data_IF_890792975674
#
_entry.id   IF_890792975674
#
_cell.length_a   1.000
_cell.length_b   1.000
_cell.length_c   1.000
_cell.angle_alpha   90.00
_cell.angle_beta   90.00
_cell.angle_gamma   90.00
#
_symmetry.space_group_name_H-M   'P 1'
#
loop_
_entity.id
_entity.type
_entity.pdbx_description
1 polymer ?
#
# COMPACT_ATOMS: atom_id res chain seq x y z
N UNK A 1 23.88 2.37 -10.33
CA UNK A 1 23.19 1.11 -11.45
C UNK A 1 24.11 1.67 -13.17
N UNK A 2 24.44 0.68 -13.87
CA UNK A 2 24.94 0.96 -15.05
C UNK A 2 23.63 1.31 -16.01
N UNK A 3 23.58 2.06 -16.65
CA UNK A 3 22.19 2.46 -17.51
C UNK A 3 22.54 1.43 -18.50
N UNK A 4 21.51 0.22 -18.78
CA UNK A 4 21.77 -0.67 -20.21
C UNK A 4 21.43 0.33 -21.32
N UNK A 5 22.39 0.21 -22.05
CA UNK A 5 22.50 0.62 -23.60
C UNK A 5 21.05 0.79 -24.73
N UNK A 6 20.86 2.09 -24.98
CA UNK A 6 19.47 2.47 -25.23
C UNK A 6 18.56 1.08 -26.86
N UNK A 7 19.75 0.39 -27.64
CA UNK A 7 19.60 -0.58 -28.28
C UNK A 7 18.91 -2.12 -27.37
N UNK A 8 19.64 -2.59 -26.46
CA UNK A 8 19.57 -3.14 -25.51
C UNK A 8 18.05 -3.15 -24.98
N UNK A 9 17.87 -2.09 -24.31
CA UNK A 9 16.48 -1.74 -23.75
C UNK A 9 15.64 -2.15 -24.62
N UNK A 10 15.05 -1.71 -26.04
CA UNK A 10 14.29 -1.55 -27.12
C UNK A 10 14.34 -3.20 -27.47
N UNK A 11 15.69 -4.28 -27.75
CA UNK A 11 15.62 -5.49 -28.18
C UNK A 11 14.97 -6.22 -26.79
N UNK A 12 15.25 -5.75 -25.63
CA UNK A 12 14.23 -6.88 -24.51
C UNK A 12 13.34 -6.21 -24.32
N UNK A 13 12.33 -5.04 -24.64
CA UNK A 13 11.25 -4.45 -24.67
C UNK A 13 10.51 -5.60 -26.21
N UNK A 14 10.80 -5.27 -27.22
CA UNK A 14 10.42 -6.44 -28.25
C UNK A 14 10.23 -7.83 -28.33
N UNK A 15 11.20 -8.35 -27.23
CA UNK A 15 10.96 -9.93 -26.98
C UNK A 15 9.58 -10.07 -25.71
N UNK A 16 9.85 -9.38 -25.16
CA UNK A 16 8.84 -9.47 -24.03
C UNK A 16 7.42 -8.96 -25.31
N UNK A 17 7.51 -7.86 -25.84
CA UNK A 17 5.97 -7.64 -26.54
C UNK A 17 5.72 -9.39 -27.53
N UNK A 18 6.60 -10.00 -28.15
CA UNK A 18 6.97 -10.96 -28.57
C UNK A 18 6.20 -12.35 -27.92
N UNK A 19 6.85 -12.42 -26.33
CA UNK A 19 6.33 -13.50 -25.87
C UNK A 19 4.79 -12.73 -25.43
N UNK A 20 4.25 -12.11 -25.07
CA UNK A 20 2.70 -11.46 -24.90
C UNK A 20 1.90 -12.23 -25.98
N UNK A 21 2.66 -12.03 -27.35
CA UNK A 21 1.56 -11.79 -28.63
C UNK A 21 1.65 -13.63 -28.73
N UNK A 22 2.43 -14.19 -28.60
CA UNK A 22 2.17 -15.72 -28.54
C UNK A 22 1.25 -16.17 -27.71
N UNK A 23 1.47 -15.78 -26.18
CA UNK A 23 0.26 -16.39 -24.84
C UNK A 23 -1.45 -15.52 -25.83
N UNK A 24 -1.27 -14.12 -26.74
CA UNK A 24 -2.83 -13.85 -26.82
C UNK A 24 -3.37 -14.24 -27.90
N UNK A 25 -2.05 -15.01 -28.80
CA UNK A 25 -2.46 -16.06 -29.85
C UNK A 25 -3.64 -17.10 -29.41
N UNK A 26 -2.35 -17.53 -28.71
CA UNK A 26 -3.01 -19.22 -27.59
C UNK A 26 -4.02 -18.89 -26.59
N UNK A 27 -4.28 -17.88 -26.24
CA UNK A 27 -5.73 -17.63 -25.47
C UNK A 27 -6.75 -17.69 -26.76
N UNK A 28 -6.60 -17.24 -27.94
CA UNK A 28 -7.80 -17.06 -28.95
C UNK A 28 -7.79 -18.76 -29.25
N UNK A 29 -6.82 -19.33 -29.53
CA UNK A 29 -6.81 -20.30 -29.68
C UNK A 29 -7.45 -21.55 -29.05
N UNK A 30 -7.28 -21.22 -28.01
CA UNK A 30 -8.01 -22.04 -26.17
C UNK A 30 -9.26 -21.19 -26.27
N UNK A 31 -10.07 -20.07 -26.86
CA UNK A 31 -11.55 -19.59 -26.83
C UNK A 31 -11.39 -19.04 -25.19
N UNK A 32 -10.26 -18.35 -24.67
CA UNK A 32 -10.50 -17.88 -23.42
C UNK A 32 -10.70 -16.35 -23.67
N UNK A 33 -11.98 -16.42 -22.94
CA UNK A 33 -13.23 -15.37 -22.40
C UNK A 33 -12.73 -15.17 -20.99
N UNK A 34 -12.28 -13.21 -21.39
CA UNK A 34 -11.59 -12.44 -19.85
C UNK A 34 -13.26 -11.64 -19.80
N UNK A 35 -13.58 -11.49 -18.27
CA UNK A 35 -15.04 -10.53 -18.04
C UNK A 35 -14.28 -9.34 -18.59
N UNK A 36 -15.39 -8.65 -19.16
CA UNK A 36 -15.15 -6.61 -19.41
C UNK A 36 -15.60 -5.91 -17.91
N UNK A 37 -16.37 -6.07 -16.82
CA UNK A 37 -16.51 -5.63 -15.89
C UNK A 37 -15.71 -5.50 -15.32
N UNK A 38 -14.68 -6.17 -14.40
CA UNK A 38 -13.20 -5.74 -14.09
C UNK A 38 -12.42 -4.97 -14.95
N UNK A 39 -12.16 -5.16 -15.95
CA UNK A 39 -11.39 -4.28 -16.80
C UNK A 39 -11.84 -2.99 -16.73
N UNK A 40 -13.11 -2.74 -17.23
CA UNK A 40 -13.78 -1.35 -17.02
C UNK A 40 -13.32 -0.41 -15.57
N UNK A 41 -13.70 -1.70 -15.04
CA UNK A 41 -13.15 -0.84 -13.52
C UNK A 41 -11.88 -0.46 -12.92
N UNK A 42 -10.98 -1.41 -13.06
CA UNK A 42 -9.75 -1.10 -13.42
C UNK A 42 -9.08 0.09 -13.94
N UNK A 43 -9.59 -0.21 -15.53
CA UNK A 43 -9.49 0.96 -16.37
C UNK A 43 -10.10 2.25 -15.86
N UNK A 44 -10.82 2.90 -15.35
CA UNK A 44 -11.24 3.87 -14.82
C UNK A 44 -10.47 4.10 -13.69
N UNK A 45 -9.72 3.21 -13.16
CA UNK A 45 -9.45 3.37 -11.64
C UNK A 45 -7.53 3.92 -12.32
N UNK A 46 -7.21 3.25 -13.26
CA UNK A 46 -5.66 3.90 -14.00
C UNK A 46 -5.97 4.94 -14.79
N UNK A 47 -7.03 5.52 -15.08
CA UNK A 47 -7.00 6.68 -16.04
C UNK A 47 -7.34 7.41 -15.00
N UNK A 48 -7.87 7.62 -14.11
CA UNK A 48 -7.96 8.10 -12.84
C UNK A 48 -6.96 8.50 -12.28
N UNK A 49 -6.31 7.77 -11.85
CA UNK A 49 -4.44 7.97 -11.17
C UNK A 49 -3.59 8.46 -12.14
N UNK A 50 -3.62 8.13 -13.98
CA UNK A 50 -3.38 9.00 -14.65
C UNK A 50 -3.34 10.48 -14.89
N UNK A 51 -4.61 10.71 -14.99
CA UNK A 51 -4.93 11.99 -14.68
C UNK A 51 -4.48 12.91 -13.67
N UNK A 52 -4.56 12.41 -12.12
CA UNK A 52 -3.94 12.89 -11.47
C UNK A 52 -2.48 13.68 -11.20
N UNK A 53 -1.31 11.94 -11.79
CA UNK A 53 -0.42 12.50 -11.86
C UNK A 53 0.30 13.46 -13.50
N UNK A 54 -0.86 13.62 -13.97
CA UNK A 54 -0.64 14.48 -15.35
C UNK A 54 -1.04 16.15 -14.51
N UNK A 55 -1.61 15.73 -13.74
CA UNK A 55 -2.51 17.42 -13.25
C UNK A 55 -3.69 17.50 -13.76
N UNK A 56 -4.37 17.31 -15.06
CA UNK A 56 -5.34 17.50 -15.93
C UNK A 56 -5.62 16.75 -17.04
N UNK A 57 -6.54 15.96 -17.58
CA UNK A 57 -7.37 15.72 -18.71
C UNK A 57 -6.24 15.91 -20.27
N UNK A 58 -6.32 17.09 -20.20
CA UNK A 58 -5.66 17.86 -21.00
C UNK A 58 -4.38 17.88 -21.13
N UNK A 59 -3.73 17.92 -20.08
CA UNK A 59 -2.01 17.30 -19.87
C UNK A 59 -1.75 16.02 -20.14
N UNK A 60 -2.71 15.00 -19.90
CA UNK A 60 -2.43 13.68 -20.69
C UNK A 60 -2.64 13.68 -21.90
N UNK A 61 -3.54 14.15 -22.39
CA UNK A 61 -3.84 14.15 -24.04
C UNK A 61 -2.44 14.76 -24.71
N UNK A 62 -2.02 16.31 -24.02
CA UNK A 62 -0.89 16.79 -24.59
C UNK A 62 0.55 15.89 -24.98
N UNK A 63 0.56 14.91 -23.48
CA UNK A 63 1.96 14.17 -23.11
C UNK A 63 2.03 13.00 -24.28
N UNK A 64 0.94 12.19 -24.21
CA UNK A 64 0.32 11.07 -25.55
C UNK A 64 0.33 12.11 -26.32
N UNK A 65 -0.07 12.61 -27.22
CA UNK A 65 -0.60 13.42 -28.29
C UNK A 65 -1.59 11.94 -29.18
N UNK A 66 -2.93 11.80 -28.27
CA UNK A 66 -3.94 11.03 -28.51
C UNK A 66 -5.18 11.74 -28.07
N UNK A 67 -6.60 11.25 -28.35
CA UNK A 67 -7.39 12.29 -27.10
C UNK A 67 -7.65 10.92 -26.27
N UNK A 68 -8.23 11.40 -25.13
CA UNK A 68 -8.84 10.58 -24.10
C UNK A 68 -10.08 9.79 -24.52
N UNK A 69 -10.09 9.30 -25.60
CA UNK A 69 -11.17 8.51 -26.18
C UNK A 69 -9.60 6.98 -26.62
N UNK A 70 -8.88 7.73 -27.47
CA UNK A 70 -7.81 6.62 -27.75
C UNK A 70 -6.98 6.15 -26.85
N UNK A 71 -6.61 7.26 -25.69
CA UNK A 71 -5.77 7.10 -24.36
C UNK A 71 -6.35 5.58 -23.72
N UNK A 72 -8.08 5.71 -23.95
CA UNK A 72 -8.88 4.98 -23.28
C UNK A 72 -9.08 3.55 -23.71
N UNK A 73 -9.09 3.42 -25.03
CA UNK A 73 -9.07 2.72 -25.83
C UNK A 73 -7.65 1.80 -25.90
N UNK A 74 -6.27 2.09 -26.27
CA UNK A 74 -5.01 1.52 -26.34
C UNK A 74 -4.90 1.46 -24.48
N UNK A 75 -5.35 2.07 -23.27
CA UNK A 75 -5.14 1.15 -21.92
C UNK A 75 -6.15 -0.11 -21.84
N UNK A 76 -7.23 0.22 -22.06
CA UNK A 76 -8.19 -1.27 -22.56
C UNK A 76 -7.51 -2.59 -22.96
N UNK A 77 -7.34 -2.19 -23.86
CA UNK A 77 -6.96 -3.03 -24.91
C UNK A 77 -5.44 -3.81 -24.31
N UNK A 78 -4.39 -3.02 -23.82
CA UNK A 78 -3.52 -3.45 -23.01
C UNK A 78 -3.87 -3.98 -21.68
N UNK A 79 -4.86 -4.01 -20.95
CA UNK A 79 -5.29 -4.33 -20.05
C UNK A 79 -5.76 -6.12 -20.32
N UNK A 80 -6.86 -5.80 -21.40
CA UNK A 80 -7.37 -7.36 -21.90
C UNK A 80 -6.00 -8.20 -22.19
N UNK A 81 -5.54 -7.49 -23.42
CA UNK A 81 -3.98 -8.62 -23.68
C UNK A 81 -3.13 -8.92 -22.11
N UNK A 82 -2.70 -8.29 -21.16
CA UNK A 82 -2.25 -8.93 -19.93
C UNK A 82 -3.45 -10.17 -19.09
N UNK A 83 -4.46 -10.03 -19.32
CA UNK A 83 -5.36 -10.67 -18.39
C UNK A 83 -5.53 -12.15 -19.48
N UNK A 84 -5.43 -11.89 -20.66
CA UNK A 84 -5.36 -13.17 -21.56
C UNK A 84 -4.22 -13.59 -21.26
N UNK A 85 -3.02 -13.27 -21.23
CA UNK A 85 -1.70 -13.49 -21.38
C UNK A 85 -1.78 -14.43 -19.77
N UNK A 86 -2.24 -14.15 -18.44
CA UNK A 86 -2.24 -14.27 -17.12
C UNK A 86 -3.01 -15.41 -17.10
N UNK A 87 -4.51 -15.55 -17.66
CA UNK A 87 -5.36 -16.71 -17.76
C UNK A 87 -4.58 -17.93 -19.08
N UNK A 88 -3.88 -17.90 -19.66
CA UNK A 88 -2.96 -18.90 -20.41
C UNK A 88 -1.62 -19.20 -19.54
N UNK A 89 -0.90 -18.17 -18.76
CA UNK A 89 -0.44 -19.04 -17.89
C UNK A 89 -0.18 -19.68 -16.29
N UNK A 90 -1.87 -19.12 -16.43
CA UNK A 90 -2.37 -19.87 -15.18
C UNK A 90 -2.94 -21.22 -15.73
N UNK A 91 -3.36 -21.44 -16.88
CA UNK A 91 -3.55 -22.92 -17.24
C UNK A 91 -2.51 -23.74 -17.70
N UNK A 92 -1.60 -23.08 -18.26
CA UNK A 92 -0.03 -23.63 -18.20
C UNK A 92 0.42 -24.37 -16.98
N UNK A 93 0.02 -23.31 -16.21
CA UNK A 93 0.59 -23.98 -14.71
C UNK A 93 -0.32 -24.52 -13.83
N UNK A 94 -1.67 -24.50 -14.15
CA UNK A 94 -2.68 -25.31 -13.55
C UNK A 94 -2.33 -26.16 -12.42
N UNK A 95 -1.48 -27.20 -13.10
CA UNK A 95 -0.90 -28.58 -13.03
C UNK A 95 0.34 -28.57 -12.09
N UNK A 96 0.87 -27.03 -11.99
CA UNK A 96 1.97 -27.68 -11.40
C UNK A 96 2.05 -27.45 -9.51
N UNK A 97 2.68 -28.65 -9.41
CA UNK A 97 2.80 -28.93 -7.95
C UNK A 97 4.69 -29.09 -7.56
N UNK A 98 5.23 -28.41 -6.44
CA UNK A 98 6.35 -29.10 -6.42
C UNK A 98 6.32 -30.12 -4.89
N UNK A 99 7.30 -30.84 -4.91
CA UNK A 99 7.17 -31.53 -3.25
C UNK A 99 8.80 -30.75 -2.41
N UNK A 100 8.44 -31.34 -1.22
CA UNK A 100 9.59 -31.08 -0.59
C UNK A 100 11.22 -31.59 -1.06
N UNK A 101 11.23 -32.15 -1.73
CA UNK A 101 12.42 -32.67 -2.39
C UNK A 101 12.68 -31.61 -3.52
N UNK A 102 11.60 -31.01 -4.46
CA UNK A 102 12.00 -30.27 -4.84
C UNK A 102 12.45 -29.17 -4.44
N UNK A 103 11.93 -28.13 -3.56
CA UNK A 103 12.89 -27.31 -2.79
C UNK A 103 13.74 -27.95 -2.26
N UNK A 104 14.08 -28.67 -1.59
CA UNK A 104 15.40 -28.65 -1.46
C UNK A 104 16.69 -28.94 -2.22
N UNK A 105 15.76 -29.43 -3.59
CA UNK A 105 17.01 -29.80 -4.66
C UNK A 105 17.34 -28.37 -5.44
N UNK A 106 15.88 -26.84 -4.96
CA UNK A 106 16.01 -25.45 -5.62
C UNK A 106 17.26 -24.77 -4.43
N UNK A 107 16.78 -25.19 -3.65
CA UNK A 107 17.75 -24.73 -2.22
C UNK A 107 19.30 -24.87 -2.55
N UNK A 108 19.47 -26.12 -2.90
CA UNK A 108 20.75 -26.65 -2.93
C UNK A 108 21.39 -25.95 -4.23
N UNK A 109 20.59 -25.99 -5.09
CA UNK A 109 21.22 -25.13 -6.45
C UNK A 109 21.74 -23.78 -6.32
N UNK A 110 21.31 -22.65 -5.38
CA UNK A 110 21.57 -21.61 -5.36
C UNK A 110 22.97 -21.58 -4.13
N UNK A 111 23.90 -21.10 -4.77
CA UNK A 111 25.50 -20.69 -4.28
C UNK A 111 25.22 -20.24 -2.92
N UNK A 112 25.73 -20.62 -1.82
CA UNK A 112 25.87 -20.33 -0.34
C UNK A 112 25.69 -19.05 -0.32
N UNK A 113 26.86 -18.26 -1.00
CA UNK A 113 26.64 -16.25 -0.91
C UNK A 113 25.66 -15.78 -1.86
N UNK A 114 25.12 -16.47 -2.32
CA UNK A 114 24.07 -15.55 -3.35
C UNK A 114 22.81 -16.26 -2.09
N UNK A 115 22.78 -16.65 -1.31
CA UNK A 115 21.67 -16.81 -0.74
C UNK A 115 21.35 -15.53 -0.19
N UNK A 116 19.68 -15.70 -0.35
CA UNK A 116 19.29 -13.83 0.02
C UNK A 116 19.16 -14.26 1.66
N UNK A 117 19.85 -13.03 2.04
CA UNK A 117 19.48 -12.62 3.91
C UNK A 117 18.15 -11.95 3.96
N UNK A 118 17.87 -12.74 5.09
CA UNK A 118 16.59 -12.64 5.74
C UNK A 118 16.59 -11.47 6.74
N UNK A 119 15.70 -10.38 6.66
CA UNK A 119 15.83 -9.47 7.98
C UNK A 119 15.68 -9.54 8.96
N UNK A 120 16.36 -9.20 9.99
CA UNK A 120 16.03 -9.43 11.67
C UNK A 120 14.22 -9.28 11.35
N UNK A 121 13.77 -10.11 12.33
CA UNK A 121 12.02 -9.51 12.67
C UNK A 121 11.71 -9.47 14.06
N UNK A 122 10.49 -9.37 14.68
CA UNK A 122 10.34 -9.18 15.56
C UNK A 122 9.10 -9.19 15.67
N UNK A 123 8.52 -10.01 16.74
CA UNK A 123 7.36 -10.25 17.69
C UNK A 123 6.88 -9.03 19.02
N UNK A 124 5.90 -8.36 18.89
CA UNK A 124 6.08 -7.37 19.52
C UNK A 124 4.39 -7.46 20.35
N UNK A 125 4.15 -6.84 21.22
CA UNK A 125 2.99 -6.51 22.67
C UNK A 125 2.78 -5.07 22.59
N UNK A 126 2.03 -4.52 22.66
CA UNK A 126 1.57 -2.49 22.70
C UNK A 126 0.68 -3.40 23.98
N UNK A 127 0.90 -1.90 25.01
CA UNK A 127 -0.16 -1.39 25.51
C UNK A 127 -0.11 0.13 25.14
N UNK A 128 -1.31 0.41 24.81
CA UNK A 128 -1.87 2.14 23.80
C UNK A 128 -3.00 2.57 25.50
N UNK A 129 -2.31 3.71 25.56
CA UNK A 129 -3.44 4.59 25.82
C UNK A 129 -3.47 5.80 25.11
N UNK A 130 -4.74 6.28 24.75
CA UNK A 130 -5.03 7.08 23.86
C UNK A 130 -5.08 8.66 24.64
N UNK A 131 -5.09 9.98 24.52
CA UNK A 131 -5.29 10.88 25.47
C UNK A 131 -6.67 10.65 25.54
N UNK A 132 -7.27 11.20 26.72
CA UNK A 132 -8.29 11.10 26.99
C UNK A 132 -9.32 12.26 26.22
N UNK A 133 -10.13 11.84 25.25
CA UNK A 133 -11.14 12.63 24.81
C UNK A 133 -11.58 14.28 25.57
N UNK A 134 -11.05 15.54 25.11
CA UNK A 134 -11.73 17.30 25.57
C UNK A 134 -12.14 17.44 24.56
N UNK A 135 -13.67 17.78 25.42
CA UNK A 135 -14.41 18.52 24.71
C UNK A 135 -13.53 19.95 24.54
N UNK A 136 -12.55 20.32 25.40
CA UNK A 136 -12.16 21.70 24.83
C UNK A 136 -11.21 21.52 23.88
N UNK A 137 -10.77 20.69 23.71
CA UNK A 137 -9.17 20.47 22.74
C UNK A 137 -10.64 20.38 21.31
N UNK A 138 -11.54 19.74 20.96
CA UNK A 138 -12.36 19.64 19.91
C UNK A 138 -12.87 21.08 19.65
N UNK A 139 -13.75 21.48 20.61
CA UNK A 139 -14.01 22.78 20.83
C UNK A 139 -12.85 24.15 20.10
N UNK A 140 -11.62 24.13 20.28
CA UNK A 140 -10.58 24.76 19.87
C UNK A 140 -10.36 24.37 18.49
N UNK A 141 -10.22 23.14 18.14
CA UNK A 141 -9.95 22.64 16.60
C UNK A 141 -11.41 23.21 15.67
N UNK A 142 -12.37 23.41 16.31
CA UNK A 142 -13.79 23.42 15.72
C UNK A 142 -13.60 24.82 16.14
N UNK A 143 -13.38 25.95 16.71
CA UNK A 143 -13.25 26.78 16.48
C UNK A 143 -12.38 27.90 15.15
N UNK A 144 -11.47 27.23 15.82
CA UNK A 144 -9.68 27.56 14.35
C UNK A 144 -10.79 27.22 13.17
N UNK A 145 -11.55 26.42 13.15
CA UNK A 145 -12.09 25.91 11.83
C UNK A 145 -13.11 26.98 10.86
N UNK A 146 -13.63 27.17 12.35
CA UNK A 146 -15.30 27.87 11.99
C UNK A 146 -14.46 29.74 11.28
N UNK A 147 -12.90 30.09 12.06
CA UNK A 147 -12.49 31.38 11.88
C UNK A 147 -11.98 31.29 10.04
N UNK A 148 -11.41 29.60 10.10
CA UNK A 148 -10.58 29.87 8.54
C UNK A 148 -12.27 29.92 7.85
N UNK A 149 -13.62 29.19 7.96
CA UNK A 149 -14.54 29.26 7.00
C UNK A 149 -15.22 30.56 7.12
N UNK A 150 -14.92 31.50 8.01
CA UNK A 150 -15.27 32.96 8.09
C UNK A 150 -14.76 33.81 7.19
N UNK A 151 -13.15 33.49 7.18
CA UNK A 151 -12.37 34.07 6.05
C UNK A 151 -12.46 33.67 4.24
N UNK A 152 -12.51 32.08 4.28
CA UNK A 152 -12.83 31.80 2.86
C UNK A 152 -14.14 32.49 2.24
N UNK A 153 -15.34 32.62 3.14
CA UNK A 153 -16.62 33.21 3.17
C UNK A 153 -16.52 34.74 2.91
N UNK A 154 -15.26 35.32 3.06
CA UNK A 154 -14.70 36.84 3.48
C UNK A 154 -14.18 36.70 1.85
N UNK A 155 -14.26 36.08 1.08
CA UNK A 155 -13.45 35.88 -0.49
C UNK A 155 -11.62 35.41 -0.46
N UNK A 156 -11.49 35.27 0.96
CA UNK A 156 -10.05 34.29 0.90
C UNK A 156 -9.75 32.88 0.28
N UNK A 157 -8.69 32.50 -0.48
CA UNK A 157 -8.57 31.69 -1.43
C UNK A 157 -8.69 30.43 -0.87
N UNK A 158 -9.63 28.96 -0.54
CA UNK A 158 -9.51 28.14 0.35
C UNK A 158 -8.03 27.50 0.06
N UNK A 159 -7.89 26.88 -1.02
CA UNK A 159 -6.46 26.19 -1.05
C UNK A 159 -5.02 27.09 -0.71
N UNK A 160 -5.14 28.65 -0.65
CA UNK A 160 -3.89 28.87 0.05
C UNK A 160 -4.42 29.02 1.71
N UNK A 161 -5.67 29.18 2.34
CA UNK A 161 -5.78 28.55 3.53
C UNK A 161 -5.47 27.02 4.21
N UNK A 162 -5.59 25.91 3.39
CA UNK A 162 -5.21 24.46 3.32
C UNK A 162 -4.12 24.81 3.29
N UNK A 163 -3.57 25.26 2.18
CA UNK A 163 -2.07 25.73 2.46
C UNK A 163 -1.58 26.21 3.47
N UNK A 164 -2.01 27.12 4.48
CA UNK A 164 -1.54 27.33 5.58
C UNK A 164 -1.91 26.47 7.34
N UNK A 165 -2.92 25.97 7.16
CA UNK A 165 -3.53 25.74 7.87
C UNK A 165 -3.93 24.25 8.48
N UNK A 166 -3.77 23.72 7.07
CA UNK A 166 -4.26 21.70 6.99
C UNK A 166 -3.29 21.23 7.91
N UNK A 167 -4.01 19.86 8.19
CA UNK A 167 -2.69 19.73 9.21
C UNK A 167 -2.65 17.56 8.22
N UNK A 168 -3.57 18.54 7.01
CA UNK A 168 -3.26 16.38 6.20
C UNK A 168 -2.59 16.94 5.10
N UNK A 169 -1.90 15.58 4.31
CA UNK A 169 -0.82 15.47 3.57
C UNK A 169 -1.42 15.72 2.11
N UNK A 170 -2.23 16.13 1.90
CA UNK A 170 -2.93 17.47 0.79
C UNK A 170 -2.90 18.92 0.92
N UNK A 171 -2.79 19.29 1.97
CA UNK A 171 -2.24 20.32 2.03
C UNK A 171 -1.49 21.06 1.19
N UNK A 172 0.28 20.74 0.40
CA UNK A 172 0.88 21.30 0.19
C UNK A 172 -0.02 21.95 -1.78
N UNK A 173 -1.04 20.93 -1.78
CA UNK A 173 -1.68 20.78 -3.04
C UNK A 173 -3.16 21.52 -3.07
N UNK A 174 -3.50 22.34 -2.24
CA UNK A 174 -4.72 23.65 -1.56
C UNK A 174 -5.55 22.70 -1.19
N UNK A 175 -5.47 21.22 -0.66
CA UNK A 175 -6.22 20.42 -0.14
C UNK A 175 -6.77 19.52 -0.62
N UNK A 176 -6.57 19.63 -2.17
CA UNK A 176 -7.44 18.75 -2.80
C UNK A 176 -7.07 17.59 -2.96
N UNK A 177 -7.86 16.30 -2.64
CA UNK A 177 -7.86 15.16 -3.08
C UNK A 177 -7.99 13.99 -3.95
N UNK A 178 -8.35 14.66 -5.34
CA UNK A 178 -8.95 14.84 -6.65
C UNK A 178 -10.07 13.63 -6.34
N UNK A 179 -10.33 13.10 -7.71
CA UNK A 179 -12.04 12.47 -7.98
C UNK A 179 -12.00 11.61 -6.86
N UNK A 180 -12.96 11.10 -6.29
CA UNK A 180 -13.11 9.76 -5.14
C UNK A 180 -14.59 9.11 -5.14
N UNK A 181 -14.91 7.59 -5.65
CA UNK A 181 -16.15 7.47 -5.10
C UNK A 181 -16.37 7.34 -3.18
N UNK A 182 -17.54 7.29 -3.26
CA UNK A 182 -18.54 7.42 -1.75
C UNK A 182 -17.53 6.77 -1.03
N UNK A 183 -17.24 5.80 -1.63
CA UNK A 183 -16.95 4.37 -0.60
C UNK A 183 -15.18 4.74 -0.13
N UNK A 184 -15.10 5.39 -0.94
CA UNK A 184 -13.04 5.56 -0.31
C UNK A 184 -12.77 6.93 0.24
N UNK A 185 -13.71 7.22 0.74
CA UNK A 185 -14.15 8.39 1.99
C UNK A 185 -15.08 8.08 3.33
N UNK A 186 -14.43 8.32 4.33
CA UNK A 186 -15.01 8.15 5.69
C UNK A 186 -16.68 9.01 5.28
N UNK A 187 -17.40 8.24 5.69
CA UNK A 187 -18.98 8.55 5.89
C UNK A 187 -19.26 9.31 5.88
N UNK A 188 -18.87 10.12 6.95
CA UNK A 188 -19.36 11.48 7.61
C UNK A 188 -18.99 12.76 6.46
N UNK A 189 -17.96 12.83 5.96
CA UNK A 189 -16.79 13.01 5.43
C UNK A 189 -17.75 13.06 3.69
N UNK A 190 -17.91 12.08 3.14
CA UNK A 190 -18.90 11.10 1.59
C UNK A 190 -20.27 12.26 2.22
N UNK A 191 -21.01 11.72 3.26
CA UNK A 191 -22.32 12.76 3.14
C UNK A 191 -22.68 14.23 3.21
N UNK A 192 -21.42 14.82 3.81
CA UNK A 192 -21.48 16.29 3.63
C UNK A 192 -20.75 16.81 1.90
N UNK A 193 -19.80 15.79 1.45
CA UNK A 193 -19.27 16.27 -0.10
C UNK A 193 -20.16 15.98 -0.97
N UNK A 194 -21.15 14.67 -0.80
CA UNK A 194 -21.99 14.53 -2.17
C UNK A 194 -23.56 15.71 -1.50
N UNK A 195 -23.64 16.36 -0.64
CA UNK A 195 -25.01 17.43 -0.09
C UNK A 195 -24.15 18.88 -0.74
N UNK A 196 -22.92 19.01 -1.05
CA UNK A 196 -21.97 20.27 -1.66
C UNK A 196 -22.52 20.57 -3.15
N UNK A 197 -22.79 21.82 -3.49
CA UNK A 197 -23.03 22.38 -4.69
C UNK A 197 -21.28 22.67 -5.33
N UNK A 198 -21.32 22.81 -6.42
CA UNK A 198 -19.88 23.31 -7.04
C UNK A 198 -19.36 24.77 -6.50
N UNK A 199 -18.15 24.51 -5.77
CA UNK A 199 -17.78 25.87 -5.60
C UNK A 199 -18.33 26.00 -3.96
N UNK A 200 -18.96 25.55 -3.52
CA UNK A 200 -19.33 25.62 -2.18
C UNK A 200 -19.12 24.98 -0.99
N UNK A 201 -18.87 25.27 0.30
CA UNK A 201 -18.24 24.90 1.41
C UNK A 201 -18.82 24.29 2.75
N UNK A 202 -18.93 23.45 3.09
CA UNK A 202 -19.62 23.08 4.00
C UNK A 202 -19.76 23.18 5.45
N UNK A 203 -20.44 23.06 6.26
CA UNK A 203 -20.61 23.16 7.73
C UNK A 203 -18.67 22.55 7.87
N UNK A 204 -18.62 22.33 9.37
CA UNK A 204 -17.44 21.47 10.09
C UNK A 204 -17.85 20.31 10.02
N UNK A 205 -17.06 18.91 9.39
CA UNK A 205 -17.09 17.69 9.36
C UNK A 205 -16.29 16.99 10.34
N UNK A 206 -16.79 16.33 11.48
CA UNK A 206 -16.19 15.46 12.69
C UNK A 206 -15.99 14.58 11.57
N UNK A 207 -14.88 13.59 11.47
CA UNK A 207 -14.61 12.43 11.26
C UNK A 207 -13.69 11.89 13.08
N UNK A 208 -13.05 10.50 12.08
CA UNK A 208 -11.84 10.13 12.97
C UNK A 208 -10.51 10.56 12.77
N UNK A 209 -10.95 11.29 12.03
CA UNK A 209 -8.94 11.68 11.57
C UNK A 209 -8.91 13.44 11.86
N UNK A 210 -10.26 13.79 12.60
CA UNK A 210 -10.24 14.87 13.44
C UNK A 210 -11.27 16.02 12.38
N UNK A 211 -11.53 17.24 12.40
CA UNK A 211 -12.40 18.24 11.84
C UNK A 211 -11.78 18.62 10.81
N UNK A 212 -13.08 18.60 9.60
CA UNK A 212 -13.25 19.10 8.12
C UNK A 212 -13.56 20.12 7.77
N UNK A 213 -13.09 21.19 7.15
CA UNK A 213 -13.71 21.63 6.18
C UNK A 213 -13.92 21.65 4.85
N UNK A 214 -14.77 21.19 4.01
CA UNK A 214 -15.13 20.47 2.60
C UNK A 214 -15.21 21.57 1.78
N UNK A 215 -14.30 21.43 0.17
CA UNK A 215 -15.39 22.47 -1.10
C UNK A 215 -15.50 21.58 -2.30
N UNK A 216 -16.63 21.42 -2.81
CA UNK A 216 -16.92 20.74 -3.80
C UNK A 216 -15.91 21.82 -4.94
N UNK A 217 -14.89 20.91 -5.72
CA UNK A 217 -14.32 21.37 -6.87
C UNK A 217 -15.46 20.58 -7.91
N UNK A 218 -15.51 19.54 -8.11
CA UNK A 218 -16.29 19.41 -9.16
C UNK A 218 -17.25 17.86 -8.99
N UNK A 219 -17.79 17.58 -10.08
CA UNK A 219 -18.86 16.44 -9.99
C UNK A 219 -18.45 15.80 -11.34
N UNK A 220 -18.49 14.07 -11.07
CA UNK A 220 -18.46 13.68 -12.82
C UNK A 220 -19.26 12.46 -12.06
N UNK A 221 -20.53 12.20 -12.48
CA UNK A 221 -21.26 11.30 -12.28
C UNK A 221 -21.42 10.76 -10.90
N UNK A 222 -20.62 9.93 -10.39
CA UNK A 222 -20.42 8.59 -9.22
C UNK A 222 -18.95 9.34 -8.75
N UNK A 223 -18.12 10.47 -9.13
CA UNK A 223 -17.25 10.69 -8.38
C UNK A 223 -17.43 12.23 -8.00
N UNK A 224 -16.60 12.63 -6.98
CA UNK A 224 -16.69 13.99 -6.72
C UNK A 224 -15.04 14.32 -6.64
N UNK A 225 -14.72 15.55 -7.05
CA UNK A 225 -13.63 15.79 -6.56
C UNK A 225 -13.82 17.34 -5.51
N UNK A 226 -12.82 16.72 -4.30
CA UNK A 226 -13.05 18.01 -2.85
C UNK A 226 -11.64 18.50 -3.10
N UNK A 227 -11.70 19.43 -1.94
CA UNK A 227 -10.73 20.02 -0.98
C UNK A 227 -10.99 20.27 0.30
N UNK A 228 -10.01 20.34 1.11
CA UNK A 228 -10.47 20.10 2.89
C UNK A 228 -9.76 20.91 3.15
N UNK A 229 -9.61 21.37 4.45
CA UNK A 229 -8.80 21.90 5.36
C UNK A 229 -8.76 20.85 6.83
N UNK A 230 -7.67 20.00 7.39
CA UNK A 230 -7.92 19.30 8.56
C UNK A 230 -7.32 19.92 9.67
N UNK A 231 -8.10 19.88 10.46
CA UNK A 231 -7.32 20.45 12.38
C UNK A 231 -8.07 19.42 12.94
N UNK A 232 -6.67 19.10 13.43
CA UNK A 232 -7.12 17.73 14.96
C UNK A 232 -7.19 18.62 16.35
N UNK A 233 -7.62 17.99 17.10
CA UNK A 233 -7.57 18.64 18.03
C UNK A 233 -6.15 17.99 19.06
N UNK A 234 -6.05 19.00 19.37
CA UNK A 234 -4.45 19.36 20.22
C UNK A 234 -4.26 18.69 21.22
N UNK A 235 -3.47 17.42 21.53
CA UNK A 235 -3.19 17.02 23.23
C UNK A 235 -2.65 18.03 24.00
N UNK A 236 -2.94 18.65 25.28
CA UNK A 236 -2.42 19.34 26.03
C UNK A 236 -1.38 19.05 26.69
N UNK A 237 -0.53 19.34 27.77
CA UNK A 237 0.77 19.19 28.24
C UNK A 237 0.48 17.84 29.04
N UNK A 238 -0.73 18.29 29.59
CA UNK A 238 -1.19 17.98 30.88
C UNK A 238 -2.06 16.38 30.31
N UNK A 239 -2.47 16.40 29.82
CA UNK A 239 -3.08 15.48 29.08
C UNK A 239 -1.61 14.37 29.24
N UNK A 240 -0.85 14.99 28.47
CA UNK A 240 0.28 14.24 27.87
C UNK A 240 0.59 13.54 29.47
N UNK A 241 1.09 14.69 29.86
CA UNK A 241 1.57 14.18 31.24
C UNK A 241 0.95 12.79 32.31
N UNK A 242 -0.39 12.75 32.28
CA UNK A 242 -1.40 12.26 32.75
C UNK A 242 -1.27 10.41 32.01
N UNK A 243 -1.00 10.41 30.80
CA UNK A 243 -0.94 9.01 29.85
C UNK A 243 -0.06 8.73 30.12
N UNK A 244 0.85 8.98 29.98
CA UNK A 244 2.44 8.93 30.22
C UNK A 244 2.64 8.11 31.55
N UNK A 245 2.15 8.89 32.89
CA UNK A 245 2.27 8.47 34.79
C UNK A 245 1.26 7.66 34.88
N UNK A 246 0.38 7.52 33.71
CA UNK A 246 -0.67 5.88 34.12
C UNK A 246 0.06 4.59 33.58
N UNK A 247 0.59 5.31 31.95
CA UNK A 247 1.56 4.10 31.98
C UNK A 247 2.74 3.65 32.28
N UNK A 248 3.38 4.71 32.92
CA UNK A 248 4.07 4.55 34.06
C UNK A 248 4.14 3.81 34.91
N UNK A 249 2.73 3.53 35.73
CA UNK A 249 2.35 3.01 36.68
C UNK A 249 2.10 1.10 36.51
N UNK A 250 1.48 1.10 35.08
CA UNK A 250 1.33 -0.01 34.34
C UNK A 250 2.67 -0.73 34.25
N UNK A 251 3.52 -0.02 33.48
CA UNK A 251 5.45 -0.69 33.33
C UNK A 251 5.65 -0.98 34.85
N UNK A 252 5.52 -0.33 35.69
CA UNK A 252 5.92 -0.93 36.86
C UNK A 252 5.78 -2.06 37.78
N UNK A 253 4.04 -2.18 37.62
CA UNK A 253 3.44 -3.41 38.35
C UNK A 253 4.29 -4.26 37.26
N UNK A 254 4.34 -4.48 35.88
CA UNK A 254 4.33 -5.81 35.00
C UNK A 254 6.08 -5.93 35.34
N UNK A 255 6.82 -4.74 35.55
CA UNK A 255 8.49 -4.57 35.99
C UNK A 255 8.70 -5.69 36.79
N UNK A 256 7.79 -5.48 38.10
CA UNK A 256 7.71 -6.09 39.50
C UNK A 256 6.95 -7.25 39.81
N UNK A 257 6.54 -8.60 38.42
CA UNK A 257 5.99 -9.51 38.36
C UNK A 257 4.36 -9.40 38.88
N UNK A 258 3.99 -8.16 39.43
CA UNK A 258 2.71 -8.00 40.23
C UNK A 258 1.33 -8.01 39.23
N UNK A 259 1.66 -7.56 37.93
CA UNK A 259 0.81 -7.48 36.70
C UNK A 259 1.07 -8.17 35.55
N UNK A 260 0.98 -9.19 35.07
CA UNK A 260 1.00 -9.54 33.47
C UNK A 260 0.91 -8.79 32.74
N UNK A 261 1.70 -8.78 31.71
CA UNK A 261 1.53 -7.35 30.17
C UNK A 261 0.07 -7.91 30.07
N UNK A 262 -0.23 -9.27 29.35
CA UNK A 262 -0.97 -9.92 28.73
C UNK A 262 -2.74 -9.30 29.30
N UNK A 263 -2.81 -9.41 30.55
CA UNK A 263 -3.80 -9.00 31.63
C UNK A 263 -3.95 -7.20 31.87
N UNK A 264 -2.32 -6.93 31.80
CA UNK A 264 -2.41 -5.32 31.50
C UNK A 264 -2.97 -4.77 30.31
N UNK A 265 -2.53 -5.14 29.09
CA UNK A 265 -3.31 -4.74 27.93
C UNK A 265 -4.72 -5.02 27.52
N UNK A 266 -5.00 -5.93 28.06
CA UNK A 266 -6.41 -6.45 27.98
C UNK A 266 -7.42 -5.48 28.84
N UNK A 267 -6.67 -5.02 29.95
CA UNK A 267 -7.51 -4.30 31.29
C UNK A 267 -7.08 -3.06 30.71
N UNK A 268 -6.63 -2.05 30.01
CA UNK A 268 -6.06 -0.95 30.59
C UNK A 268 -5.54 -0.38 28.56
N UNK A 269 -5.35 -1.21 27.34
CA UNK A 269 -4.64 -0.94 26.58
C UNK A 269 -6.51 -0.62 25.85
N UNK A 270 -6.54 0.78 25.21
CA UNK A 270 -7.13 1.40 24.44
C UNK A 270 -7.30 1.01 22.97
N UNK A 271 -6.19 0.27 22.33
CA UNK A 271 -6.07 -0.05 21.07
C UNK A 271 -6.50 -1.78 20.96
N UNK A 272 -8.13 -1.73 20.22
CA UNK A 272 -8.46 -2.39 19.83
C UNK A 272 -8.15 -3.90 19.09
N UNK A 273 -7.56 -3.72 18.54
CA UNK A 273 -7.41 -4.81 17.85
C UNK A 273 -5.68 -5.48 18.81
N UNK A 274 -4.82 -4.85 19.60
CA UNK A 274 -4.19 -5.82 20.36
C UNK A 274 -4.71 -6.38 21.87
N UNK A 275 -5.98 -5.27 22.10
CA UNK A 275 -6.01 -5.92 23.19
C UNK A 275 -6.81 -7.14 23.64
N UNK A 276 -7.81 -7.26 22.93
CA UNK A 276 -8.09 -8.55 22.85
C UNK A 276 -7.24 -9.89 23.05
N UNK A 277 -6.41 -9.38 22.47
CA UNK A 277 -5.12 -10.85 21.97
C UNK A 277 -3.98 -10.72 23.08
N UNK A 278 -4.32 -10.15 24.28
CA UNK A 278 -3.07 -9.96 25.25
C UNK A 278 -2.23 -8.75 24.86
N UNK A 279 -2.40 -7.97 24.30
CA UNK A 279 -1.57 -6.95 23.79
C UNK A 279 -0.39 -7.20 22.39
N UNK A 280 -0.56 -8.62 22.05
CA UNK A 280 -0.13 -8.74 20.82
C UNK A 280 -0.29 -8.07 19.11
N UNK A 281 0.45 -7.09 18.78
CA UNK A 281 0.34 -6.00 18.11
C UNK A 281 0.45 -7.23 16.67
N UNK A 282 -0.60 -6.90 15.12
CA UNK A 282 -0.92 -7.55 14.35
C UNK A 282 -0.47 -6.16 12.80
N UNK A 283 -0.52 -6.62 12.11
CA UNK A 283 -0.42 -5.74 10.74
C UNK A 283 -1.98 -5.03 10.31
N UNK A 284 -2.08 -3.71 10.19
CA UNK A 284 -3.21 -3.31 10.02
C UNK A 284 -3.64 -3.35 8.56
N UNK A 285 -2.71 -4.52 7.63
CA UNK A 285 -3.16 -4.11 6.22
C UNK A 285 -4.52 -6.23 6.71
N UNK A 286 -5.50 -5.89 6.24
CA UNK A 286 -6.95 -6.61 6.35
C UNK A 286 -6.31 -7.90 5.57
N UNK A 287 -5.61 -7.80 4.54
CA UNK A 287 -5.13 -9.04 3.51
C UNK A 287 -4.27 -9.74 4.29
N UNK A 288 -3.15 -9.12 5.10
CA UNK A 288 -2.30 -10.07 6.28
C UNK A 288 -2.31 -9.86 7.23
N UNK A 289 -2.63 -10.66 8.00
CA UNK A 289 -2.50 -10.53 9.64
C UNK A 289 -1.21 -11.18 10.14
N UNK A 290 -0.16 -10.27 9.93
CA UNK A 290 1.18 -10.73 10.40
C UNK A 290 1.19 -10.41 11.80
N UNK A 291 2.16 -10.81 12.29
CA UNK A 291 2.77 -10.51 13.89
C UNK A 291 3.87 -10.61 14.19
N UNK A 292 4.76 -11.19 13.16
CA UNK A 292 6.52 -10.83 12.87
C UNK A 292 6.90 -9.39 12.05
N UNK A 293 7.57 -8.68 12.37
CA UNK A 293 7.46 -7.95 11.60
C UNK A 293 9.03 -7.07 10.87
N UNK A 294 9.28 -6.78 10.40
CA UNK A 294 10.71 -6.34 10.09
C UNK A 294 11.06 -5.09 10.77
N UNK A 295 12.53 -4.43 11.03
CA UNK A 295 12.37 -3.65 12.04
C UNK A 295 12.19 -1.82 11.39
N UNK A 296 12.24 -2.18 9.94
CA UNK A 296 12.06 -1.11 8.88
C UNK A 296 10.22 -1.18 8.87
N UNK A 297 9.84 -1.99 8.92
CA UNK A 297 7.85 -1.91 8.83
C UNK A 297 7.16 -0.83 10.20
N UNK A 298 8.50 -1.40 11.45
CA UNK A 298 7.67 0.03 12.28
C UNK A 298 7.62 1.71 12.29
N UNK A 299 7.07 2.02 12.59
CA UNK A 299 7.19 3.55 12.81
C UNK A 299 8.41 3.65 13.72
N UNK A 300 8.79 4.75 13.39
CA UNK A 300 10.32 5.46 13.60
C UNK A 300 10.23 5.43 15.31
N UNK A 301 8.97 5.95 16.37
CA UNK A 301 9.16 5.70 17.29
C UNK A 301 9.12 4.51 18.21
N UNK A 302 8.36 3.26 17.55
CA UNK A 302 8.36 1.70 17.89
C UNK A 302 9.90 0.92 17.41
N UNK A 303 10.18 2.42 16.23
CA UNK A 303 11.81 1.35 16.12
C UNK A 303 12.95 1.66 16.98
N UNK A 304 12.60 2.84 17.11
CA UNK A 304 13.44 3.05 18.20
C UNK A 304 13.41 2.77 19.79
N UNK A 305 12.39 2.34 20.15
CA UNK A 305 11.97 1.77 21.25
C UNK A 305 12.66 0.37 21.47
N UNK A 306 11.99 -0.54 20.16
CA UNK A 306 12.49 -1.89 20.07
C UNK A 306 13.54 -2.11 19.90
N UNK A 307 14.30 -2.01 19.28
CA UNK A 307 15.75 -2.27 18.98
C UNK A 307 16.94 -2.54 19.77
N UNK A 308 16.31 -1.38 21.34
CA UNK A 308 16.90 -1.97 22.74
C UNK A 308 16.70 -2.98 23.43
N UNK A 309 15.97 -3.78 23.07
CA UNK A 309 14.84 -4.62 23.88
C UNK A 309 15.39 -5.80 24.13
N UNK A 310 15.36 -6.33 24.84
CA UNK A 310 15.60 -7.63 25.26
C UNK A 310 14.35 -8.86 24.78
N UNK A 311 14.19 -10.49 24.21
CA UNK A 311 12.58 -10.60 24.31
C UNK A 311 12.55 -10.70 25.72
N UNK A 312 11.36 -10.64 26.14
CA UNK A 312 10.50 -10.44 27.69
C UNK A 312 10.64 -9.06 27.95
N UNK A 313 11.26 -7.70 27.47
CA UNK A 313 11.47 -6.61 28.35
C UNK A 313 10.63 -5.59 27.58
N UNK A 314 10.41 -4.70 28.50
CA UNK A 314 9.73 -3.76 28.02
C UNK A 314 9.97 -2.28 28.21
N UNK A 315 9.78 -1.43 27.46
CA UNK A 315 9.97 0.17 27.23
C UNK A 315 9.45 0.84 27.94
N UNK A 316 9.77 1.56 28.34
CA UNK A 316 9.46 3.07 29.13
C UNK A 316 8.17 3.58 27.94
N UNK A 317 6.87 4.30 28.95
CA UNK A 317 6.65 5.23 27.90
C UNK A 317 7.04 5.73 27.29
N UNK A 318 6.48 6.01 25.59
CA UNK A 318 6.45 6.90 24.72
C UNK A 318 5.17 7.44 23.86
N UNK A 319 5.76 8.35 23.25
CA UNK A 319 4.94 9.23 22.10
C UNK A 319 4.91 8.70 21.25
N UNK A 320 3.47 8.17 20.23
CA UNK A 320 4.27 8.06 19.11
C UNK A 320 2.60 8.04 18.28
N UNK A 321 2.32 7.64 17.03
CA UNK A 321 0.95 8.37 16.17
C UNK A 321 0.35 6.60 15.84
N UNK A 322 -1.00 6.65 15.93
CA UNK A 322 -1.41 5.25 15.71
C UNK A 322 -1.96 5.53 13.79
N UNK A 323 -2.37 4.34 13.30
CA UNK A 323 -2.64 4.19 11.96
C UNK A 323 -3.22 4.95 11.33
N UNK A 324 -3.60 6.31 11.56
CA UNK A 324 -4.20 7.35 10.86
C UNK A 324 -3.83 8.78 11.41
N UNK A 325 -2.95 8.37 12.26
CA UNK A 325 -1.75 9.80 12.63
C UNK A 325 -2.07 10.67 14.10
N UNK A 326 -3.05 10.19 15.15
CA UNK A 326 -3.62 10.87 15.70
C UNK A 326 -2.21 10.13 16.68
N UNK A 327 -1.88 11.13 17.86
CA UNK A 327 -1.04 11.00 18.63
C UNK A 327 -1.53 10.43 19.94
N UNK A 328 -0.47 8.98 20.20
CA UNK A 328 -1.34 8.10 21.25
C UNK A 328 0.18 7.77 21.98
N UNK A 329 -0.47 6.98 23.40
CA UNK A 329 1.01 6.56 24.24
C UNK A 329 1.26 5.24 24.10
N UNK A 330 2.23 4.72 24.10
CA UNK A 330 2.49 3.40 23.59
C UNK A 330 3.54 2.41 25.00
N UNK A 331 3.60 1.60 25.85
CA UNK A 331 4.44 0.51 26.20
C UNK A 331 4.35 -0.73 24.96
N UNK A 332 5.78 -0.80 24.80
CA UNK A 332 5.97 -2.21 23.92
C UNK A 332 6.98 -3.05 24.50
N UNK A 333 6.51 -4.40 24.80
CA UNK A 333 7.43 -5.19 25.08
C UNK A 333 7.29 -6.05 23.49
N UNK A 334 9.05 -6.53 23.54
CA UNK A 334 9.54 -7.51 22.45
C UNK A 334 9.26 -8.85 23.10
N UNK A 335 8.37 -9.46 22.32
CA UNK A 335 8.10 -10.84 22.92
C UNK A 335 9.15 -11.40 22.14
N UNK A 336 9.30 -11.93 21.07
CA UNK A 336 10.42 -12.56 20.24
C UNK A 336 11.04 -11.91 19.33
N UNK A 337 12.39 -12.98 18.88
CA UNK A 337 13.22 -12.13 18.19
C UNK A 337 13.48 -13.45 17.10
N UNK A 338 14.09 -13.18 15.91
CA UNK A 338 14.56 -13.45 14.70
C UNK A 338 15.82 -12.74 14.21
N UNK A 339 16.97 -12.93 14.25
CA UNK A 339 18.05 -11.80 14.21
C UNK A 339 18.50 -12.38 12.80
N UNK A 340 19.00 -11.21 12.01
CA UNK A 340 19.38 -11.60 10.63
C UNK A 340 20.34 -12.63 10.43
N UNK A 341 19.53 -13.44 9.12
CA UNK A 341 20.20 -14.67 8.65
C UNK A 341 20.24 -14.67 7.04
N UNK A 342 21.28 -15.15 6.75
CA UNK A 342 20.96 -15.95 5.28
C UNK A 342 19.76 -17.08 5.55
N UNK A 343 19.08 -17.36 4.60
CA UNK A 343 17.67 -17.88 4.39
C UNK A 343 18.02 -19.07 4.54
N UNK A 344 17.36 -19.68 5.28
CA UNK A 344 17.57 -21.12 5.56
C UNK A 344 16.37 -22.73 5.36
N UNK A 345 16.44 -24.00 5.30
CA UNK A 345 14.99 -24.84 5.04
C UNK A 345 14.19 -24.77 6.16
N UNK A 346 15.03 -24.34 7.49
CA UNK A 346 14.50 -24.95 9.21
C UNK A 346 13.19 -23.46 9.32
N UNK A 347 14.05 -22.47 8.83
CA UNK A 347 13.16 -21.10 9.94
C UNK A 347 12.65 -20.49 8.45
N UNK A 348 12.77 -20.73 6.99
CA UNK A 348 12.62 -19.52 5.86
C UNK A 348 11.85 -20.85 4.90
N UNK A 349 11.44 -22.18 5.41
CA UNK A 349 11.16 -22.62 4.07
C UNK A 349 9.99 -22.23 3.30
N UNK A 350 8.73 -21.53 3.74
CA UNK A 350 7.63 -20.90 2.97
C UNK A 350 8.46 -20.08 1.95
N UNK A 351 8.99 -19.34 2.36
CA UNK A 351 9.87 -18.08 1.83
C UNK A 351 10.70 -18.77 0.07
N UNK A 352 11.31 -19.97 0.56
CA UNK A 352 12.30 -20.65 -0.29
C UNK A 352 11.04 -21.36 -0.98
N UNK A 353 10.16 -22.26 -0.46
CA UNK A 353 9.19 -23.06 -1.35
C UNK A 353 8.41 -21.77 -2.68
N UNK A 354 7.76 -20.92 -2.34
CA UNK A 354 7.61 -20.03 -3.40
C UNK A 354 8.76 -19.48 -3.99
N UNK A 355 9.53 -18.86 -3.81
CA UNK A 355 10.81 -19.09 -4.70
C UNK A 355 10.83 -20.37 -5.56
N UNK A 356 11.14 -21.24 -5.14
CA UNK A 356 11.30 -22.65 -5.92
C UNK A 356 9.97 -22.87 -6.93
N UNK A 357 8.90 -22.19 -6.25
CA UNK A 357 7.82 -22.58 -7.30
C UNK A 357 7.57 -21.65 -8.50
N UNK A 358 8.25 -20.34 -7.96
CA UNK A 358 8.17 -19.09 -9.03
C UNK A 358 9.29 -19.68 -9.87
N UNK A 359 10.48 -20.22 -9.68
CA UNK A 359 11.64 -20.87 -10.38
C UNK A 359 11.30 -21.93 -11.67
N UNK A 360 10.64 -23.32 -10.74
CA UNK A 360 9.35 -23.86 -11.65
C UNK A 360 8.51 -23.80 -12.95
N UNK A 361 7.65 -22.48 -12.12
CA UNK A 361 6.59 -22.26 -13.21
C UNK A 361 7.20 -20.95 -14.35
N UNK A 362 8.80 -20.22 -13.85
CA UNK A 362 9.53 -19.75 -15.01
C UNK A 362 10.05 -20.82 -16.35
N UNK A 363 10.44 -21.92 -15.48
CA UNK A 363 11.07 -22.70 -16.82
C UNK A 363 9.77 -23.71 -17.27
N UNK A 364 8.62 -24.02 -16.91
CA UNK A 364 7.14 -24.13 -17.85
C UNK A 364 7.26 -23.61 -18.38
N UNK A 365 7.28 -22.01 -18.11
CA UNK A 365 6.95 -21.16 -19.77
C UNK A 365 7.80 -21.12 -20.71
N UNK A 366 9.12 -20.72 -20.42
CA UNK A 366 10.16 -21.01 -21.28
C UNK A 366 10.08 -21.87 -22.03
N UNK A 367 9.73 -23.77 -21.44
CA UNK A 367 9.69 -24.83 -21.83
C UNK A 367 8.32 -25.04 -23.35
N UNK A 368 7.67 -23.91 -22.75
CA UNK A 368 6.11 -23.71 -23.26
C UNK A 368 6.53 -22.57 -24.48
N UNK A 369 6.92 -22.01 -24.54
CA UNK A 369 7.34 -20.69 -25.19
C UNK A 369 8.30 -21.33 -26.49
N UNK A 370 9.44 -21.74 -26.09
CA UNK A 370 10.27 -22.84 -27.36
C UNK A 370 9.00 -23.82 -27.92
N UNK A 371 8.54 -24.61 -27.47
CA UNK A 371 7.43 -25.57 -28.41
C UNK A 371 6.77 -24.80 -29.18
N UNK A 372 5.92 -23.14 -28.65
CA UNK A 372 5.40 -22.30 -29.54
C UNK A 372 5.78 -21.98 -30.91
N UNK A 373 7.11 -21.20 -30.32
CA UNK A 373 8.07 -20.46 -31.46
C UNK A 373 7.93 -21.60 -32.69
N UNK A 374 8.23 -23.18 -32.21
CA UNK A 374 8.53 -24.16 -33.23
C UNK A 374 7.17 -24.04 -34.34
N UNK A 375 6.12 -24.51 -33.53
CA UNK A 375 4.85 -24.44 -34.37
C UNK A 375 4.04 -23.02 -34.55
N UNK A 376 4.15 -21.72 -34.71
CA UNK A 376 4.00 -20.84 -34.56
C UNK A 376 4.43 -20.01 -35.51
N UNK A 377 3.67 -19.21 -36.83
CA UNK A 377 4.43 -18.61 -37.63
C UNK A 377 4.71 -17.23 -37.27
N UNK A 378 5.99 -17.11 -37.29
CA UNK A 378 6.71 -15.53 -37.27
C UNK A 378 7.43 -15.10 -37.79
N UNK A 379 6.35 -13.65 -38.04
CA UNK A 379 7.45 -12.48 -38.99
C UNK A 379 7.98 -11.39 -38.22
N UNK A 380 9.41 -11.12 -37.80
CA UNK A 380 10.15 -10.17 -37.51
C UNK A 380 10.56 -9.21 -38.51
N UNK A 381 10.63 -8.24 -38.31
CA UNK A 381 10.40 -6.89 -38.90
C UNK A 381 12.32 -6.67 -39.38
N UNK A 382 12.96 -6.39 -40.55
CA UNK A 382 14.33 -6.10 -40.09
C UNK A 382 15.11 -5.62 -39.31
N UNK A 383 14.83 -4.52 -38.45
CA UNK A 383 14.79 -3.57 -37.47
C UNK A 383 15.20 -4.65 -36.15
N UNK A 384 14.29 -5.25 -35.86
CA UNK A 384 14.26 -6.21 -34.90
C UNK A 384 16.05 -7.74 -34.80
N UNK A 385 15.96 -8.24 -36.19
CA UNK A 385 16.97 -9.14 -36.51
C UNK A 385 17.96 -9.15 -35.97
N UNK A 386 18.13 -8.01 -35.62
CA UNK A 386 19.95 -8.21 -34.98
C UNK A 386 19.73 -7.89 -33.48
N UNK A 387 18.54 -8.18 -32.99
CA UNK A 387 17.96 -8.43 -31.42
C UNK A 387 18.82 -9.99 -31.11
N UNK A 388 19.37 -10.07 -29.90
CA UNK A 388 19.69 -11.34 -29.72
C UNK A 388 18.18 -11.79 -28.33
N UNK A 389 17.86 -12.77 -28.70
CA UNK A 389 16.33 -13.17 -28.29
C UNK A 389 16.99 -14.48 -26.74
N UNK A 390 16.11 -14.46 -25.87
CA UNK A 390 16.37 -15.47 -24.76
C UNK A 390 16.24 -16.72 -25.12
N UNK A 391 15.68 -17.46 -26.57
CA UNK A 391 14.98 -18.52 -26.55
C UNK A 391 15.40 -18.11 -28.07
N UNK A 392 16.23 -19.49 -28.84
CA UNK A 392 16.27 -19.83 -30.15
C UNK A 392 15.15 -20.07 -30.88
N UNK A 393 15.39 -19.75 -32.44
CA UNK A 393 14.24 -20.19 -32.92
C UNK A 393 12.68 -18.99 -33.55
N UNK A 394 13.34 -17.81 -32.95
CA UNK A 394 12.63 -16.83 -33.14
C UNK A 394 12.82 -15.96 -34.94
N UNK A 395 14.12 -15.70 -34.86
CA UNK A 395 14.42 -15.66 -36.56
C UNK A 395 14.33 -17.12 -36.96
N UNK A 396 13.75 -17.92 -38.01
CA UNK A 396 13.07 -18.63 -38.89
C UNK A 396 13.68 -18.14 -40.69
#
# INVERSE_FOLDING_TARGET
GSRLPLDEIRCNSFHELLTAKLFVDQARLDSIEVTNDMIDSDLNMQINNAIRQAGSEKALEDYFKKSMVEIRMDIRKSMLENQLVQEVQNNIAKNLAITPSDVRRYFNSIPKDSLPVIPARVQISIIQIDPPDNEENKAEARQKLLDIRSQILAGKPFNMLAILYSEDGSAPNGGEIGYKMRGELEKEYADAAWSLAKNTVSKIVETKYGFHLIQMIDRKGDLVNTRHILIRPKVKPEQIQRAITKLDSIARQIRKDSLKFEDAAVRYSTHADSRINGGLYVSTNPSERITWFSLDELNKEMYMKVRDLKPGEISDPFQTTDEIGNPVFRIVRLDDEVPAHRANLKDDYQFIYNAAMMSERQKLYRDWIKKKIETTYIKISDEFKSCKFLEEGWLK
#
